data_IF_596914887005
#
_entry.id   IF_596914887005
#
_cell.length_a   1.000
_cell.length_b   1.000
_cell.length_c   1.000
_cell.angle_alpha   90.00
_cell.angle_beta   90.00
_cell.angle_gamma   90.00
#
_symmetry.space_group_name_H-M   'P 1'
#
loop_
_entity.id
_entity.type
_entity.pdbx_description
1 polymer ?
#
# COMPACT_ATOMS: atom_id res chain seq x y z
N UNK A 1 -36.94 -17.24 -26.38
CA UNK A 1 -38.30 -16.09 -25.95
C UNK A 1 -37.74 -16.34 -24.43
N UNK A 2 -37.87 -14.69 -23.67
CA UNK A 2 -37.43 -14.63 -22.38
C UNK A 2 -38.02 -14.83 -21.56
N UNK A 3 -37.85 -15.55 -20.20
CA UNK A 3 -38.07 -15.64 -19.10
C UNK A 3 -37.18 -15.26 -17.80
N UNK A 4 -37.10 -14.00 -17.81
CA UNK A 4 -36.47 -13.35 -16.04
C UNK A 4 -37.05 -14.30 -14.59
N UNK A 5 -36.48 -14.25 -13.68
CA UNK A 5 -37.09 -13.94 -12.25
C UNK A 5 -36.90 -14.79 -11.18
N UNK A 6 -35.61 -14.08 -10.36
CA UNK A 6 -35.64 -14.49 -9.00
C UNK A 6 -34.08 -13.67 -8.14
N UNK A 7 -34.13 -12.45 -8.17
CA UNK A 7 -34.79 -12.19 -7.09
C UNK A 7 -34.54 -11.94 -6.11
N UNK A 8 -33.00 -12.14 -5.91
CA UNK A 8 -32.40 -11.96 -4.60
C UNK A 8 -33.39 -10.84 -3.38
N UNK A 9 -34.44 -10.73 -3.06
CA UNK A 9 -34.89 -9.83 -1.63
C UNK A 9 -34.39 -9.96 -0.23
N UNK A 10 -33.75 -8.88 -0.02
CA UNK A 10 -32.85 -8.28 0.73
C UNK A 10 -33.12 -9.18 1.74
N UNK A 11 -31.59 -8.91 2.69
CA UNK A 11 -31.32 -9.48 4.25
C UNK A 11 -30.69 -7.71 4.48
N UNK A 12 -30.77 -7.26 5.47
CA UNK A 12 -30.20 -6.40 6.40
C UNK A 12 -29.57 -5.35 5.40
N UNK A 13 -30.15 -4.27 4.86
CA UNK A 13 -30.37 -2.83 5.30
C UNK A 13 -30.41 -2.48 6.36
N UNK A 14 -28.96 -2.62 6.89
CA UNK A 14 -28.68 -1.87 8.40
C UNK A 14 -29.34 -0.19 8.42
N UNK A 15 -30.24 -0.74 9.26
CA UNK A 15 -31.17 0.88 9.26
C UNK A 15 -29.52 1.76 9.88
N UNK A 16 -29.82 3.49 8.58
CA UNK A 16 -28.76 4.69 8.92
C UNK A 16 -28.46 4.70 9.89
N UNK A 17 -26.66 4.43 9.99
CA UNK A 17 -26.09 5.24 11.35
C UNK A 17 -25.94 6.96 11.00
N UNK A 18 -27.26 7.32 11.65
CA UNK A 18 -28.11 9.04 11.39
C UNK A 18 -26.99 9.49 11.71
N UNK A 19 -26.31 9.55 12.84
CA UNK A 19 -25.50 10.19 13.62
C UNK A 19 -24.05 10.15 14.01
N UNK A 20 -23.07 10.70 13.74
CA UNK A 20 -21.57 10.84 13.58
C UNK A 20 -20.81 9.75 15.16
N UNK A 21 -21.75 10.52 15.97
CA UNK A 21 -21.65 9.76 17.04
C UNK A 21 -21.88 8.20 17.35
N UNK A 22 -22.93 7.87 16.40
CA UNK A 22 -23.11 6.62 16.18
C UNK A 22 -22.55 5.38 15.46
N UNK A 23 -21.98 6.41 14.46
CA UNK A 23 -20.27 5.56 13.74
C UNK A 23 -19.26 5.22 14.93
N UNK A 24 -18.86 6.15 15.75
CA UNK A 24 -17.88 6.25 16.68
C UNK A 24 -18.38 5.02 17.85
N UNK A 25 -19.85 4.94 18.25
CA UNK A 25 -19.78 3.75 19.21
C UNK A 25 -19.81 2.94 18.71
N UNK A 26 -20.55 2.63 17.33
CA UNK A 26 -20.15 1.14 16.29
C UNK A 26 -18.62 1.16 16.60
N UNK A 27 -17.58 1.92 15.91
CA UNK A 27 -16.41 1.22 15.89
C UNK A 27 -16.12 1.24 17.18
N UNK A 28 -15.95 1.64 18.34
CA UNK A 28 -15.67 1.49 19.37
C UNK A 28 -16.03 0.03 20.21
N UNK A 29 -17.44 -0.65 19.69
CA UNK A 29 -18.23 -2.00 20.01
C UNK A 29 -17.53 -2.99 19.45
N UNK A 30 -17.09 -2.50 17.96
CA UNK A 30 -16.43 -3.20 16.95
C UNK A 30 -14.86 -3.73 17.18
N UNK A 31 -14.69 -2.04 17.81
CA UNK A 31 -12.86 -2.67 18.66
C UNK A 31 -12.85 -3.44 19.85
N UNK A 32 -13.72 -3.11 20.58
CA UNK A 32 -14.00 -3.99 21.80
C UNK A 32 -14.45 -5.57 21.34
N UNK A 33 -14.82 -6.27 20.40
CA UNK A 33 -15.11 -7.54 19.84
C UNK A 33 -14.09 -8.08 19.53
N UNK A 34 -12.87 -7.28 18.60
CA UNK A 34 -11.80 -7.91 17.96
C UNK A 34 -11.13 -8.06 19.31
N UNK A 35 -11.03 -6.72 20.44
CA UNK A 35 -10.06 -7.07 22.11
C UNK A 35 -10.26 -8.29 22.60
N UNK A 36 -11.44 -8.81 22.51
CA UNK A 36 -11.90 -9.56 23.33
C UNK A 36 -11.57 -11.68 22.37
N UNK A 37 -11.67 -10.95 21.35
CA UNK A 37 -11.11 -12.44 20.44
C UNK A 37 -9.85 -12.32 20.25
N UNK A 38 -8.96 -11.34 21.11
CA UNK A 38 -7.37 -11.52 21.11
C UNK A 38 -7.12 -11.30 19.92
N UNK A 39 -7.54 -10.52 19.02
CA UNK A 39 -7.04 -9.82 17.74
C UNK A 39 -6.34 -8.55 17.67
N UNK A 40 -6.40 -7.93 19.15
CA UNK A 40 -5.53 -6.84 18.98
C UNK A 40 -5.03 -7.12 20.17
N UNK A 41 -3.51 -7.22 20.45
CA UNK A 41 -2.04 -7.57 21.68
C UNK A 41 -3.16 -6.65 23.20
N UNK A 42 -3.04 -7.00 24.37
CA UNK A 42 -3.40 -5.98 25.29
C UNK A 42 -1.98 -5.46 25.67
N UNK A 43 -2.33 -4.43 25.83
CA UNK A 43 -0.95 -3.10 25.66
C UNK A 43 -0.82 -3.08 27.22
N UNK A 44 -0.73 -3.53 27.73
CA UNK A 44 -1.11 -3.48 29.53
C UNK A 44 1.08 -3.62 29.99
N UNK A 45 1.24 -4.24 28.91
CA UNK A 45 2.74 -4.48 28.92
C UNK A 45 3.29 -3.19 27.68
N UNK A 46 4.15 -2.40 28.71
CA UNK A 46 5.39 -1.73 27.33
C UNK A 46 4.88 -2.09 26.05
N UNK A 47 4.25 -0.82 25.52
CA UNK A 47 4.00 -0.51 24.09
C UNK A 47 5.39 -0.13 22.81
N UNK A 48 5.37 -1.39 22.34
CA UNK A 48 6.48 -1.02 20.98
C UNK A 48 6.49 -0.12 20.13
N UNK A 49 5.51 0.86 20.40
CA UNK A 49 5.30 2.22 20.14
C UNK A 49 5.99 3.32 20.63
N UNK A 50 5.88 3.24 22.26
CA UNK A 50 6.91 3.90 23.49
C UNK A 50 8.43 3.63 22.79
N UNK A 51 8.99 2.70 22.36
CA UNK A 51 10.52 2.34 21.76
C UNK A 51 10.78 2.89 20.86
N UNK A 52 9.60 3.05 19.90
CA UNK A 52 9.72 3.97 18.38
C UNK A 52 9.82 5.34 17.85
N UNK A 53 9.07 5.58 19.47
CA UNK A 53 9.15 7.17 18.92
C UNK A 53 10.24 7.43 19.79
N UNK A 54 10.95 7.01 20.65
CA UNK A 54 11.61 7.15 21.99
C UNK A 54 13.34 7.22 21.00
N UNK A 55 14.00 6.56 20.12
CA UNK A 55 14.53 7.13 18.98
C UNK A 55 15.39 5.37 18.18
N UNK A 56 14.39 4.62 18.39
CA UNK A 56 14.69 3.29 18.20
C UNK A 56 14.38 2.92 16.32
N UNK A 57 15.21 3.01 15.65
CA UNK A 57 14.66 2.54 14.18
C UNK A 57 13.36 1.58 14.29
N UNK A 58 12.47 2.09 13.89
CA UNK A 58 11.16 1.19 13.66
C UNK A 58 11.59 -0.14 12.63
N UNK A 59 11.21 -1.58 12.82
CA UNK A 59 11.83 -2.61 12.27
C UNK A 59 11.25 -2.36 10.64
N UNK A 60 11.93 -2.65 9.73
CA UNK A 60 11.59 -2.85 8.06
C UNK A 60 10.43 -3.16 7.81
N UNK A 61 9.97 -4.34 8.50
CA UNK A 61 8.82 -4.56 8.45
C UNK A 61 7.50 -3.90 8.80
N UNK A 62 7.66 -3.28 9.94
CA UNK A 62 6.61 -2.05 10.50
C UNK A 62 6.78 -0.98 9.86
N UNK A 63 7.47 -0.57 9.25
CA UNK A 63 7.60 0.57 8.55
C UNK A 63 6.81 0.23 6.90
N UNK A 64 7.24 -1.20 6.59
CA UNK A 64 6.38 -1.63 5.15
C UNK A 64 4.79 -1.59 5.53
N UNK A 65 4.68 -2.14 7.00
CA UNK A 65 3.04 -2.02 7.05
C UNK A 65 2.45 -0.69 7.46
N UNK A 66 3.17 0.49 7.29
CA UNK A 66 2.74 1.58 7.93
C UNK A 66 3.05 2.82 6.47
N UNK A 67 3.87 2.22 6.02
CA UNK A 67 4.02 2.77 4.16
C UNK A 67 2.82 2.64 3.86
N UNK A 68 2.55 1.09 3.47
CA UNK A 68 1.54 0.78 2.45
C UNK A 68 -0.05 0.75 3.33
N UNK A 69 -0.63 2.04 3.69
CA UNK A 69 -2.09 1.96 3.58
C UNK A 69 -2.92 2.07 2.25
N UNK A 70 -3.09 0.93 2.18
CA UNK A 70 -3.96 0.34 1.47
C UNK A 70 -6.06 0.34 2.06
N UNK A 71 -5.98 1.65 0.93
CA UNK A 71 -7.10 2.33 1.12
C UNK A 71 -8.33 1.19 0.16
N UNK A 72 -9.19 1.08 0.96
CA UNK A 72 -10.15 0.51 0.32
C UNK A 72 -10.94 1.05 -0.26
N UNK A 73 -11.29 1.54 -1.48
CA UNK A 73 -12.55 2.75 -1.87
C UNK A 73 -13.60 2.48 -1.40
N UNK A 74 -14.15 1.38 -0.97
CA UNK A 74 -15.69 0.86 -0.75
C UNK A 74 -15.91 1.14 0.83
N UNK A 75 -14.98 1.13 1.50
CA UNK A 75 -14.48 1.95 3.03
C UNK A 75 -14.57 3.38 3.19
N UNK A 76 -14.45 3.82 2.19
CA UNK A 76 -14.00 5.10 1.47
C UNK A 76 -15.48 6.22 1.93
N UNK A 77 -15.99 6.71 2.68
CA UNK A 77 -17.57 7.55 2.81
C UNK A 77 -17.33 9.03 3.30
N UNK A 78 -17.79 10.39 3.47
CA UNK A 78 -18.73 11.09 3.47
C UNK A 78 -19.43 11.08 4.49
N UNK A 79 -19.29 11.33 5.94
CA UNK A 79 -20.25 11.31 7.19
C UNK A 79 -21.07 12.73 7.03
N UNK A 80 -20.30 13.55 6.27
CA UNK A 80 -21.44 14.89 6.75
C UNK A 80 -22.80 15.36 5.52
N UNK A 81 -23.56 15.86 5.89
CA UNK A 81 -25.07 15.86 5.10
C UNK A 81 -24.25 16.47 3.91
N UNK A 82 -25.04 15.56 2.87
CA UNK A 82 -24.40 15.85 1.58
C UNK A 82 -23.40 15.27 1.32
N UNK A 83 -22.80 13.86 1.45
CA UNK A 83 -21.65 13.24 1.63
C UNK A 83 -21.42 13.08 0.06
N UNK A 84 -22.52 12.35 -0.24
CA UNK A 84 -22.53 11.38 -1.56
C UNK A 84 -21.63 12.03 -2.85
N UNK A 85 -21.26 13.85 -2.95
CA UNK A 85 -20.49 14.21 -3.97
C UNK A 85 -19.07 14.39 -3.52
N UNK A 86 -18.75 14.28 -1.98
CA UNK A 86 -17.67 14.43 -1.38
C UNK A 86 -16.80 12.61 -1.43
N UNK A 87 -17.63 11.46 -1.24
CA UNK A 87 -17.46 10.59 -1.37
C UNK A 87 -16.97 10.31 -2.86
N UNK A 88 -17.69 10.87 -3.45
CA UNK A 88 -17.52 10.24 -5.38
C UNK A 88 -15.55 11.26 -5.56
N UNK A 89 -16.05 12.35 -5.13
CA UNK A 89 -14.79 12.86 -5.25
C UNK A 89 -13.35 12.52 -4.48
N UNK A 90 -13.30 12.11 -3.32
CA UNK A 90 -12.42 11.59 -2.53
C UNK A 90 -12.30 9.89 -3.29
N UNK A 91 -12.76 9.28 -3.84
CA UNK A 91 -12.82 8.31 -4.64
C UNK A 91 -12.23 8.88 -5.77
N UNK A 92 -12.23 9.44 -7.17
CA UNK A 92 -11.68 10.13 -7.50
C UNK A 92 -10.45 9.72 -7.36
N UNK A 93 -10.07 10.98 -6.21
CA UNK A 93 -8.73 11.31 -5.94
C UNK A 93 -8.00 10.34 -5.86
N UNK A 94 -8.55 8.79 -4.76
CA UNK A 94 -7.82 7.72 -5.09
C UNK A 94 -7.25 7.24 -6.20
N UNK A 95 -8.44 6.97 -6.98
CA UNK A 95 -8.17 6.59 -8.41
C UNK A 95 -6.63 7.03 -9.25
N UNK A 96 -7.11 8.35 -9.03
CA UNK A 96 -5.60 9.21 -9.77
C UNK A 96 -4.42 9.28 -9.21
N UNK A 97 -4.62 8.98 -7.41
CA UNK A 97 -3.64 8.50 -6.95
C UNK A 97 -2.49 7.44 -7.04
N UNK A 98 -3.45 6.32 -7.36
CA UNK A 98 -3.26 5.13 -7.64
C UNK A 98 -2.76 4.56 -9.19
N UNK A 99 -3.41 5.56 -9.85
CA UNK A 99 -3.01 5.97 -11.35
C UNK A 99 -1.35 6.01 -11.77
N UNK A 100 -0.91 7.57 -10.78
CA UNK A 100 -0.10 8.19 -10.83
C UNK A 100 1.06 7.18 -10.14
N UNK A 101 1.05 6.64 -8.70
CA UNK A 101 1.75 5.85 -8.17
C UNK A 101 2.13 4.52 -9.52
N UNK A 102 0.90 3.96 -10.13
CA UNK A 102 1.33 2.89 -11.05
C UNK A 102 2.54 3.48 -11.94
N UNK A 103 2.15 4.73 -12.40
CA UNK A 103 3.22 5.33 -13.41
C UNK A 103 4.68 5.77 -13.35
N UNK A 104 4.21 6.37 -11.80
CA UNK A 104 5.77 6.22 -11.26
C UNK A 104 6.61 5.32 -11.15
N UNK A 105 6.03 4.05 -10.82
CA UNK A 105 6.68 2.85 -10.53
C UNK A 105 7.19 2.32 -11.80
N UNK A 106 6.31 2.23 -13.16
CA UNK A 106 6.54 2.07 -14.19
C UNK A 106 7.73 2.61 -14.81
N UNK A 107 7.62 4.00 -14.52
CA UNK A 107 9.15 4.75 -14.91
C UNK A 107 10.31 4.40 -14.60
N UNK A 108 10.26 4.34 -12.91
CA UNK A 108 11.27 3.36 -12.20
C UNK A 108 12.19 2.21 -12.39
N UNK A 109 10.95 1.49 -12.83
CA UNK A 109 11.47 0.16 -13.13
C UNK A 109 12.24 -0.15 -14.33
N UNK A 110 11.63 1.01 -15.27
CA UNK A 110 12.28 0.78 -16.74
C UNK A 110 13.29 1.66 -16.72
N UNK A 111 13.27 2.39 -15.70
CA UNK A 111 14.61 3.41 -15.76
C UNK A 111 16.22 2.44 -14.99
N UNK A 112 15.45 1.50 -13.84
CA UNK A 112 16.28 0.75 -13.47
C UNK A 112 16.96 -0.71 -14.26
N UNK A 113 16.04 -0.98 -15.19
CA UNK A 113 16.02 -2.11 -16.15
C UNK A 113 17.31 -1.40 -17.27
N UNK A 114 16.98 -0.13 -17.60
CA UNK A 114 17.79 0.40 -18.25
C UNK A 114 19.48 0.95 -17.63
N UNK A 115 19.43 1.47 -16.69
CA UNK A 115 20.83 0.93 -15.71
C UNK A 115 21.46 -0.21 -15.70
N UNK A 116 20.47 -1.66 -14.91
CA UNK A 116 21.16 -2.83 -15.28
C UNK A 116 21.60 -2.60 -17.02
N UNK A 117 21.21 -2.60 -17.82
CA UNK A 117 21.41 -3.32 -19.39
C UNK A 117 23.22 -2.31 -19.98
N UNK A 118 22.86 -1.26 -19.20
CA UNK A 118 23.96 -0.36 -19.20
C UNK A 118 25.24 -0.45 -18.28
N UNK A 119 25.19 -1.52 -17.42
CA UNK A 119 26.20 -1.60 -16.18
C UNK A 119 26.59 -3.18 -17.38
N UNK A 120 25.72 -4.35 -17.46
CA UNK A 120 25.69 -4.78 -18.42
C UNK A 120 26.72 -4.53 -19.23
N UNK A 121 26.72 -3.81 -20.57
CA UNK A 121 27.63 -3.12 -21.32
C UNK A 121 28.65 -2.92 -20.83
N UNK A 122 28.88 -1.93 -19.64
CA UNK A 122 30.10 -1.50 -19.19
C UNK A 122 30.98 -2.69 -18.70
N UNK A 123 30.67 -3.72 -18.02
CA UNK A 123 31.27 -4.96 -17.21
C UNK A 123 31.77 -5.61 -18.92
N UNK A 124 31.08 -5.88 -19.97
CA UNK A 124 31.80 -6.47 -21.01
C UNK A 124 32.78 -5.64 -21.84
N UNK A 125 33.24 -4.43 -21.93
CA UNK A 125 33.48 -3.59 -22.09
C UNK A 125 35.14 -3.53 -21.69
N UNK A 126 35.13 -3.64 -20.43
CA UNK A 126 36.23 -3.81 -19.41
C UNK A 126 36.84 -5.18 -19.08
N UNK A 127 35.93 -6.15 -19.51
CA UNK A 127 36.71 -7.88 -19.76
C UNK A 127 37.22 -7.21 -21.14
N UNK A 128 36.71 -6.84 -21.92
CA UNK A 128 37.55 -6.70 -23.36
C UNK A 128 38.73 -6.17 -23.31
N UNK A 129 38.62 -4.68 -22.26
CA UNK A 129 39.78 -3.46 -22.25
C UNK A 129 41.09 -4.68 -21.82
N UNK A 130 40.74 -5.16 -20.28
CA UNK A 130 41.38 -5.68 -19.54
C UNK A 130 42.17 -7.53 -20.55
N UNK A 131 41.19 -7.98 -20.85
CA UNK A 131 41.86 -8.84 -22.26
C UNK A 131 42.68 -8.27 -22.78
N UNK A 132 42.37 -7.25 -23.65
CA UNK A 132 43.88 -6.56 -24.52
C UNK A 132 44.56 -5.99 -23.88
N UNK A 133 44.57 -5.61 -22.70
CA UNK A 133 45.73 -5.29 -21.81
C UNK A 133 46.82 -6.30 -21.23
N UNK A 134 46.19 -7.39 -21.13
CA UNK A 134 46.85 -8.38 -20.81
C UNK A 134 47.62 -9.25 -21.70
N UNK A 135 47.37 -9.25 -23.53
CA UNK A 135 47.41 -9.14 -24.13
C UNK A 135 48.49 -8.70 -24.70
N UNK A 136 48.64 -7.67 -24.18
CA UNK A 136 49.41 -6.51 -24.86
C UNK A 136 51.11 -6.59 -23.88
N UNK A 137 50.58 -7.39 -22.22
CA UNK A 137 51.49 -7.13 -21.81
C UNK A 137 52.61 -8.65 -21.66
N UNK A 138 51.62 -9.99 -22.06
CA UNK A 138 52.60 -10.94 -22.46
C UNK A 138 52.98 -11.13 -23.81
N UNK A 139 53.03 -10.33 -24.74
CA UNK A 139 53.92 -10.02 -25.92
C UNK A 139 55.39 -9.17 -25.50
N UNK A 140 55.29 -8.56 -24.54
CA UNK A 140 56.77 -7.18 -24.29
C UNK A 140 57.70 -8.22 -23.38
N UNK A 141 56.95 -9.75 -23.28
CA UNK A 141 58.12 -10.48 -22.01
C UNK A 141 58.53 -11.15 -23.48
#
# INVERSE_FOLDING_TARGET
MVRRGAGWRGAGREEGVTQPEDAQEQARRSAELKRAEGRYADTSGSDPLDDSILGGKAPAELLSEWAVIEIEPDLLYSTRRGGAPITALKRLLLRLMRQHLVELEARQTRFNLGLLAAFEQLERRVETLEGAAEARAGRDE
#
